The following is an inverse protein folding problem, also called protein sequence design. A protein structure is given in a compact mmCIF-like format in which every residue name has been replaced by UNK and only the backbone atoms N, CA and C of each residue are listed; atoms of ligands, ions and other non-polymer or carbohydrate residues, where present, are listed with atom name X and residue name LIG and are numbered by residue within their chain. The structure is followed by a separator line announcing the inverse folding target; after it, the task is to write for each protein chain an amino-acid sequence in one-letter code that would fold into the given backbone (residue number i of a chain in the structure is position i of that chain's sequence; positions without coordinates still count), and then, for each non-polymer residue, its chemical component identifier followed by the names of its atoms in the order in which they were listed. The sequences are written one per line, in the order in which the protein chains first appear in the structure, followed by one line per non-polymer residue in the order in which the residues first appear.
data_IF_666630150072
#
_entry.id   IF_666630150072
#
_cell.length_a   1.000
_cell.length_b   1.000
_cell.length_c   1.000
_cell.angle_alpha   90.00
_cell.angle_beta   90.00
_cell.angle_gamma   90.00
#
_symmetry.space_group_name_H-M   'P 1'
#
loop_
_entity.id
_entity.type
_entity.pdbx_description
1 polymer ?
#
# COMPACT_ATOMS: atom_id res chain seq x y z
N UNK A 1 18.20 11.60 -27.07
CA UNK A 1 17.54 12.49 -26.40
C UNK A 1 16.37 12.61 -25.19
N UNK A 2 16.92 12.77 -24.19
CA UNK A 2 16.32 12.49 -22.53
C UNK A 2 15.32 13.67 -22.84
N UNK A 3 13.63 12.90 -22.67
CA UNK A 3 12.77 14.51 -22.93
C UNK A 3 12.70 14.51 -21.59
N UNK A 4 12.55 16.32 -21.48
CA UNK A 4 12.77 16.89 -20.36
C UNK A 4 10.84 17.10 -20.01
N UNK A 5 10.51 16.23 -19.21
CA UNK A 5 9.65 16.25 -18.55
C UNK A 5 8.88 17.77 -18.43
N UNK A 6 8.33 18.56 -18.96
CA UNK A 6 7.90 19.73 -18.46
C UNK A 6 7.00 19.81 -17.95
N UNK A 7 7.42 20.66 -16.40
CA UNK A 7 7.06 20.24 -14.87
C UNK A 7 5.70 20.81 -15.40
N UNK A 8 4.58 19.88 -15.11
CA UNK A 8 2.46 20.63 -15.36
C UNK A 8 2.85 21.71 -14.02
N UNK A 9 1.80 22.21 -14.21
CA UNK A 9 1.37 23.63 -12.91
C UNK A 9 1.26 22.41 -11.76
N UNK A 10 0.72 21.13 -12.23
CA UNK A 10 0.25 20.42 -10.86
C UNK A 10 1.63 19.69 -10.05
N UNK A 11 2.82 19.88 -10.72
CA UNK A 11 3.84 19.79 -9.32
C UNK A 11 3.68 20.02 -8.38
N UNK A 12 4.09 20.94 -8.26
CA UNK A 12 3.91 21.80 -7.09
C UNK A 12 3.02 21.65 -6.30
N UNK A 13 1.95 21.66 -6.28
CA UNK A 13 0.41 21.42 -5.60
C UNK A 13 0.87 19.95 -5.20
N UNK A 14 1.11 18.87 -6.36
CA UNK A 14 0.47 17.41 -5.68
C UNK A 14 1.83 17.37 -4.61
N UNK A 15 3.41 17.88 -4.41
CA UNK A 15 4.03 18.14 -3.79
C UNK A 15 3.67 18.43 -2.62
N UNK A 16 3.07 19.61 -2.38
CA UNK A 16 2.31 20.18 -0.94
C UNK A 16 1.79 19.35 -0.31
N UNK A 17 0.78 18.84 -1.00
CA UNK A 17 -0.61 18.33 -0.62
C UNK A 17 0.11 16.70 -0.12
N UNK A 18 1.27 15.91 -0.46
CA UNK A 18 1.83 14.89 -0.05
C UNK A 18 2.49 14.71 1.17
N UNK A 19 3.46 16.36 1.20
CA UNK A 19 3.70 16.57 2.44
C UNK A 19 2.73 16.87 3.45
N UNK A 20 2.05 17.96 2.86
CA UNK A 20 0.72 17.50 4.19
C UNK A 20 0.55 16.64 4.70
N UNK A 21 0.01 15.34 3.64
CA UNK A 21 -0.30 14.27 4.06
C UNK A 21 0.79 13.19 5.07
N UNK A 22 1.89 13.53 4.65
CA UNK A 22 2.91 12.89 5.64
C UNK A 22 3.47 13.73 6.91
N UNK A 23 3.23 14.82 7.05
CA UNK A 23 3.16 15.17 8.65
C UNK A 23 2.04 14.86 9.54
N UNK A 24 0.99 14.62 8.44
CA UNK A 24 -0.62 13.75 9.80
C UNK A 24 0.45 12.09 9.91
N UNK A 25 1.31 11.76 9.67
CA UNK A 25 1.87 10.48 9.46
C UNK A 25 1.43 9.35 8.97
N UNK A 26 0.58 9.80 7.73
CA UNK A 26 0.62 9.02 6.80
C UNK A 26 1.63 8.64 5.56
N UNK A 27 1.96 7.58 5.41
CA UNK A 27 3.26 7.27 4.41
C UNK A 27 2.71 7.93 2.96
N UNK A 28 1.39 7.31 2.16
CA UNK A 28 0.48 8.17 1.25
C UNK A 28 1.17 7.52 -0.14
N UNK A 29 1.67 6.60 0.32
CA UNK A 29 2.76 6.10 -1.35
C UNK A 29 2.01 5.31 -2.28
N UNK A 30 0.90 4.85 -2.14
CA UNK A 30 0.03 4.40 -3.06
C UNK A 30 -1.03 5.19 -3.77
N UNK A 31 -0.99 6.52 -2.87
CA UNK A 31 -1.76 8.00 -3.55
C UNK A 31 -1.00 8.77 -4.39
N UNK A 32 0.30 8.91 -3.69
CA UNK A 32 1.40 9.06 -4.55
C UNK A 32 1.44 8.79 -6.14
N UNK A 33 1.99 7.62 -6.24
CA UNK A 33 1.91 7.10 -7.51
C UNK A 33 0.52 6.89 -8.61
N UNK A 34 -0.85 6.91 -7.66
CA UNK A 34 -2.19 7.54 -8.45
C UNK A 34 -1.93 8.58 -9.06
N UNK A 35 -1.10 10.09 -8.37
CA UNK A 35 -1.32 11.23 -8.43
C UNK A 35 -0.19 11.41 -9.08
N UNK A 36 0.62 10.71 -9.80
CA UNK A 36 1.58 11.10 -10.56
C UNK A 36 1.26 10.33 -11.78
N UNK A 37 0.40 9.08 -11.54
CA UNK A 37 -0.38 8.24 -13.41
C UNK A 37 -1.05 9.44 -13.63
N UNK A 38 -1.91 10.33 -12.92
CA UNK A 38 -3.05 11.19 -13.56
C UNK A 38 -2.18 12.39 -14.18
N UNK A 39 -1.02 13.12 -13.41
CA UNK A 39 -0.40 13.65 -13.71
C UNK A 39 -0.11 13.35 -15.06
N UNK A 40 1.00 12.29 -14.98
CA UNK A 40 1.11 11.55 -16.65
C UNK A 40 0.33 11.71 -17.78
N UNK A 41 -0.95 11.05 -17.09
CA UNK A 41 -2.02 10.96 -18.27
C UNK A 41 -2.20 12.35 -18.68
N UNK A 42 -2.09 13.43 -18.03
CA UNK A 42 -2.40 15.00 -18.51
C UNK A 42 -1.36 15.19 -19.23
N UNK A 43 0.02 15.44 -18.92
CA UNK A 43 1.06 15.15 -19.64
C UNK A 43 0.95 14.72 -20.91
N UNK A 44 0.56 13.80 -21.14
CA UNK A 44 0.74 13.30 -22.57
C UNK A 44 -0.77 13.67 -23.51
N UNK A 45 -2.24 13.68 -22.84
CA UNK A 45 -3.12 14.14 -23.09
C UNK A 45 -2.63 16.08 -23.90
N UNK A 46 -1.40 17.04 -22.99
CA UNK A 46 -1.11 18.12 -23.67
C UNK A 46 -1.94 18.93 -22.83
N UNK A 47 -2.96 18.59 -21.80
CA UNK A 47 -3.67 19.48 -21.11
C UNK A 47 -3.17 19.91 -19.34
N UNK A 48 -3.30 20.78 -19.02
CA UNK A 48 -2.54 21.49 -17.94
C UNK A 48 -3.50 21.12 -16.58
N UNK A 49 -4.74 21.07 -16.51
CA UNK A 49 -5.52 20.52 -15.36
C UNK A 49 -6.74 19.36 -16.08
N UNK A 50 -7.03 19.16 -14.78
CA UNK A 50 -8.40 18.27 -14.57
C UNK A 50 -9.47 18.92 -14.65
N UNK A 51 -10.62 17.82 -15.98
CA UNK A 51 -12.00 18.29 -16.04
C UNK A 51 -12.82 16.76 -16.10
N UNK A 52 -14.14 16.82 -16.34
CA UNK A 52 -14.44 16.17 -16.06
C UNK A 52 -14.28 14.61 -17.40
N UNK A 53 -14.58 15.30 -18.48
CA UNK A 53 -13.90 14.38 -19.10
C UNK A 53 -12.91 13.69 -19.49
N UNK A 54 -11.62 14.33 -19.03
CA UNK A 54 -9.84 13.94 -18.57
C UNK A 54 -10.57 13.31 -17.22
N UNK A 55 -10.54 13.57 -16.84
CA UNK A 55 -10.79 12.39 -15.55
C UNK A 55 -11.73 10.92 -15.85
N UNK A 56 -13.03 10.91 -16.13
CA UNK A 56 -13.29 9.91 -16.80
C UNK A 56 -12.36 8.83 -17.91
N UNK A 57 -11.74 9.69 -18.78
CA UNK A 57 -10.91 9.26 -20.11
C UNK A 57 -9.43 8.83 -19.09
N UNK A 58 -9.32 9.40 -18.08
CA UNK A 58 -8.28 8.45 -17.01
C UNK A 58 -8.57 7.43 -16.55
N UNK A 59 -10.13 7.38 -15.70
CA UNK A 59 -10.41 6.14 -15.13
C UNK A 59 -10.53 5.29 -16.13
N UNK A 60 -10.61 5.40 -17.48
CA UNK A 60 -10.80 4.00 -18.81
C UNK A 60 -9.47 3.18 -18.43
N UNK A 61 -8.10 4.54 -18.54
CA UNK A 61 -6.92 3.38 -18.43
C UNK A 61 -6.31 2.38 -17.33
N UNK A 62 -7.66 2.15 -16.06
CA UNK A 62 -7.41 1.13 -15.92
C UNK A 62 -8.84 0.54 -14.99
N UNK A 63 -9.44 0.59 -16.22
CA UNK A 63 -11.21 -0.06 -15.92
C UNK A 63 -11.00 -1.85 -15.62
N UNK A 64 -9.81 -1.97 -16.07
CA UNK A 64 -9.31 -4.21 -15.96
C UNK A 64 -9.43 -4.43 -14.39
N UNK A 65 -8.76 -2.98 -13.84
CA UNK A 65 -8.23 -3.26 -12.50
C UNK A 65 -10.14 -3.79 -11.62
N UNK A 66 -9.87 -4.59 -10.43
CA UNK A 66 -11.05 -4.63 -9.52
C UNK A 66 -11.60 -3.14 -8.93
N UNK A 67 -12.82 -3.33 -8.95
CA UNK A 67 -13.56 -2.42 -8.24
C UNK A 67 -13.06 -1.70 -7.47
N UNK A 68 -12.96 -2.09 -6.60
CA UNK A 68 -12.35 -1.33 -4.97
C UNK A 68 -11.11 -0.82 -5.15
N UNK A 69 -10.22 -1.29 -6.37
CA UNK A 69 -8.96 -0.26 -6.44
C UNK A 69 -8.89 0.99 -7.11
N UNK A 70 -9.92 0.38 -8.60
CA UNK A 70 -10.65 1.54 -8.89
C UNK A 70 -11.23 2.75 -8.13
N UNK A 71 -12.22 2.34 -7.42
CA UNK A 71 -12.40 3.61 -6.31
C UNK A 71 -11.46 4.06 -5.82
N UNK A 72 -10.26 3.47 -4.68
CA UNK A 72 -9.39 3.96 -4.26
C UNK A 72 -8.69 4.67 -5.14
N UNK A 73 -8.06 4.79 -6.42
CA UNK A 73 -7.74 6.02 -7.04
C UNK A 73 -8.30 6.93 -7.41
N UNK A 74 -10.00 6.78 -7.67
CA UNK A 74 -10.93 7.96 -7.74
C UNK A 74 -10.42 8.77 -6.48
N UNK A 75 -10.70 8.42 -5.65
CA UNK A 75 -11.01 8.93 -4.12
C UNK A 75 -9.70 9.65 -4.26
N UNK A 76 -8.71 8.88 -4.12
CA UNK A 76 -7.15 9.63 -4.35
C UNK A 76 -7.24 11.03 -4.60
N UNK A 77 -7.49 10.93 -6.15
CA UNK A 77 -7.69 12.05 -6.94
C UNK A 77 -8.92 13.15 -6.43
N UNK A 78 -9.74 12.90 -5.76
CA UNK A 78 -11.01 13.33 -5.68
C UNK A 78 -10.29 14.43 -3.85
N UNK A 79 -9.64 13.57 -3.09
CA UNK A 79 -9.36 14.24 -2.07
C UNK A 79 -8.25 15.15 -2.38
N UNK A 80 -7.10 14.99 -3.45
CA UNK A 80 -6.12 15.89 -3.50
C UNK A 80 -7.59 17.35 -4.22
N UNK A 81 -8.04 17.30 -5.47
CA UNK A 81 -8.49 18.10 -5.92
C UNK A 81 -9.75 18.81 -5.14
N UNK A 82 -9.99 18.51 -3.89
CA UNK A 82 -10.84 18.94 -2.45
C UNK A 82 -9.88 19.63 -1.61
N UNK A 83 -8.19 18.96 -1.74
CA UNK A 83 -7.67 20.15 -0.93
C UNK A 83 -7.28 21.31 -2.45
N UNK A 84 -6.45 20.90 -3.27
CA UNK A 84 -6.75 22.21 -4.06
C UNK A 84 -7.78 23.25 -4.26
N UNK A 85 -9.57 22.74 -3.83
CA UNK A 85 -9.89 23.73 -3.59
C UNK A 85 -10.17 24.89 -2.75
N UNK A 86 -9.38 24.46 -1.46
CA UNK A 86 -9.01 25.27 -0.73
C UNK A 86 -8.92 27.03 -1.04
N UNK A 87 -7.70 26.75 -2.08
CA UNK A 87 -6.70 27.81 -2.88
C UNK A 87 -7.57 28.32 -3.92
N UNK A 88 -8.23 27.37 -4.74
CA UNK A 88 -8.45 27.19 -5.98
C UNK A 88 -10.12 27.28 -6.12
N UNK A 89 -10.97 27.90 -5.28
CA UNK A 89 -12.82 27.20 -5.66
C UNK A 89 -12.80 27.18 -6.59
N UNK A 90 -12.33 27.50 -8.22
CA UNK A 90 -13.05 26.74 -9.58
C UNK A 90 -12.84 25.74 -9.68
N UNK A 91 -11.54 24.75 -8.89
CA UNK A 91 -10.71 23.85 -9.50
C UNK A 91 -11.93 22.58 -9.37
N UNK A 92 -11.76 21.79 -10.87
CA UNK A 92 -12.31 20.48 -10.75
C UNK A 92 -12.51 19.81 -9.39
N UNK A 93 -14.00 19.39 -9.01
CA UNK A 93 -13.62 18.12 -7.96
C UNK A 93 -14.59 16.81 -8.30
N UNK A 94 -14.22 15.67 -8.74
CA UNK A 94 -14.68 14.55 -8.98
C UNK A 94 -16.25 14.35 -8.00
N UNK A 95 -17.10 13.51 -9.12
CA UNK A 95 -17.99 13.31 -8.45
C UNK A 95 -18.23 12.05 -7.86
N UNK A 96 -18.38 11.73 -6.57
CA UNK A 96 -18.11 10.28 -5.80
C UNK A 96 -19.30 9.38 -6.10
N UNK A 97 -20.43 10.11 -6.37
CA UNK A 97 -21.78 8.96 -7.50
C UNK A 97 -21.09 8.37 -8.22
N UNK A 98 -20.24 9.14 -9.36
CA UNK A 98 -19.88 8.32 -10.35
C UNK A 98 -18.54 7.50 -10.36
N UNK A 99 -18.33 6.93 -8.75
CA UNK A 99 -17.07 6.11 -8.88
C UNK A 99 -17.30 4.43 -8.91
N UNK A 100 -16.59 3.85 -8.79
CA UNK A 100 -16.22 2.38 -9.03
C UNK A 100 -17.36 2.14 -7.47
N UNK A 101 -18.27 1.03 -8.25
CA UNK A 101 -19.19 0.62 -6.82
C UNK A 101 -18.19 0.02 -5.99
N UNK A 102 -18.12 0.15 -4.29
CA UNK A 102 -17.62 -0.68 -3.15
C UNK A 102 -18.03 -2.04 -3.31
N UNK A 103 -17.40 -3.13 -3.93
CA UNK A 103 -17.49 -4.41 -2.77
C UNK A 103 -16.87 -4.88 -1.64
N UNK A 104 -17.74 -5.97 -1.24
CA UNK A 104 -17.74 -6.30 -0.03
C UNK A 104 -15.77 -7.24 -0.39
N UNK A 105 -15.10 -6.79 0.75
CA UNK A 105 -13.94 -7.71 1.19
C UNK A 105 -14.31 -9.55 1.29
N UNK A 106 -13.45 -10.13 0.66
CA UNK A 106 -13.38 -11.26 0.63
C UNK A 106 -13.74 -11.66 2.24
N UNK A 107 -14.63 -12.63 2.50
CA UNK A 107 -14.03 -13.30 4.25
C UNK A 107 -12.83 -14.04 4.06
N UNK A 108 -12.39 -13.15 5.33
CA UNK A 108 -10.60 -13.65 5.57
C UNK A 108 -10.85 -15.79 5.53
N UNK A 109 -10.16 -16.56 5.11
CA UNK A 109 -10.09 -18.00 5.30
C UNK A 109 -9.41 -17.70 6.87
N UNK A 110 -10.11 -18.21 7.18
CA UNK A 110 -9.15 -19.09 9.07
C UNK A 110 -8.58 -20.26 8.37
N UNK A 111 -7.53 -20.71 9.01
CA UNK A 111 -6.81 -21.86 8.49
C UNK A 111 -7.00 -22.64 9.89
N UNK A 112 -7.30 -23.78 9.71
CA UNK A 112 -7.81 -25.05 10.73
C UNK A 112 -5.51 -25.22 10.94
N UNK A 113 -5.42 -25.80 12.60
CA UNK A 113 -4.64 -26.35 12.69
C UNK A 113 -3.68 -27.27 11.72
N UNK A 114 -4.39 -27.98 11.19
CA UNK A 114 -4.41 -29.22 10.20
C UNK A 114 -3.89 -28.84 8.89
N UNK A 115 -4.08 -27.82 8.57
CA UNK A 115 -3.83 -26.97 7.20
C UNK A 115 -2.72 -26.03 7.67
N UNK A 116 -2.26 -25.50 8.82
CA UNK A 116 -1.13 -24.68 8.86
C UNK A 116 -0.32 -26.08 9.03
N UNK A 117 -0.09 -27.10 9.60
CA UNK A 117 0.68 -28.43 9.63
C UNK A 117 1.20 -28.36 7.78
N UNK A 118 0.19 -29.01 7.05
CA UNK A 118 1.07 -28.91 6.12
C UNK A 118 0.91 -27.72 5.14
N UNK A 119 0.85 -27.12 5.74
CA UNK A 119 1.49 -25.31 5.23
C UNK A 119 3.53 -25.62 5.94
N UNK A 120 3.07 -25.61 6.65
CA UNK A 120 4.74 -26.00 7.47
C UNK A 120 5.89 -26.99 6.79
N UNK A 121 4.90 -27.85 6.38
CA UNK A 121 5.53 -29.18 6.13
C UNK A 121 6.35 -28.93 4.56
N UNK A 122 5.12 -28.29 3.47
CA UNK A 122 5.31 -27.85 2.25
C UNK A 122 6.52 -26.85 2.49
N UNK A 123 6.47 -25.68 3.55
CA UNK A 123 7.75 -24.64 3.44
C UNK A 123 9.35 -25.75 3.84
N UNK A 124 8.80 -26.60 4.21
CA UNK A 124 10.01 -27.35 4.61
C UNK A 124 10.57 -28.22 3.71
N UNK A 125 9.95 -28.79 2.43
CA UNK A 125 10.26 -29.29 1.18
C UNK A 125 10.76 -28.45 0.58
N UNK A 126 11.17 -27.25 0.66
CA UNK A 126 11.40 -26.04 -0.20
C UNK A 126 12.79 -25.86 -0.79
N UNK A 127 13.36 -26.58 -1.63
CA UNK A 127 14.52 -25.95 -2.03
C UNK A 127 15.34 -24.79 -1.53
N UNK A 128 16.53 -25.48 -1.11
CA UNK A 128 17.90 -23.95 -0.78
C UNK A 128 17.96 -23.61 -2.30
N UNK A 129 18.35 -22.49 -2.40
CA UNK A 129 19.41 -21.80 -3.66
C UNK A 129 20.52 -21.16 -2.82
N UNK A 130 21.29 -21.09 -3.79
CA UNK A 130 22.73 -20.48 -3.56
C UNK A 130 22.42 -19.08 -3.24
N UNK A 131 21.45 -18.29 -3.62
CA UNK A 131 20.79 -16.57 -2.73
C UNK A 131 19.97 -16.81 -1.92
N UNK A 132 19.78 -18.31 -1.39
CA UNK A 132 18.78 -18.27 -0.31
C UNK A 132 19.04 -19.43 0.49
N UNK A 133 20.21 -20.35 0.75
CA UNK A 133 20.84 -20.87 1.49
C UNK A 133 19.38 -22.00 2.96
N UNK A 134 19.25 -20.64 3.56
CA UNK A 134 18.02 -20.67 5.18
C UNK A 134 16.83 -20.82 4.65
N UNK A 135 16.36 -21.09 3.11
CA UNK A 135 15.20 -20.77 2.10
C UNK A 135 14.22 -21.36 3.45
N UNK A 136 14.47 -22.85 3.19
CA UNK A 136 12.79 -23.47 4.22
C UNK A 136 12.85 -23.38 5.51
N UNK A 137 13.99 -22.95 6.23
CA UNK A 137 13.83 -22.97 7.89
C UNK A 137 13.49 -21.57 7.95
N UNK A 138 13.59 -20.45 7.29
CA UNK A 138 13.13 -18.71 7.00
C UNK A 138 10.94 -18.89 6.78
N UNK A 139 10.55 -19.56 5.72
CA UNK A 139 9.38 -19.89 5.49
C UNK A 139 9.04 -20.72 6.48
N UNK A 140 9.49 -21.41 7.07
CA UNK A 140 8.54 -22.49 8.37
C UNK A 140 8.68 -21.37 9.66
N UNK A 141 9.54 -20.57 9.72
CA UNK A 141 9.80 -19.56 10.64
C UNK A 141 8.44 -18.48 10.88
N UNK A 142 8.55 -17.98 9.62
CA UNK A 142 7.65 -16.97 8.71
C UNK A 142 6.08 -17.08 9.48
N UNK A 143 5.65 -18.99 8.85
CA UNK A 143 4.80 -19.07 8.89
C UNK A 143 4.84 -19.48 10.18
N UNK A 144 4.75 -19.77 11.05
CA UNK A 144 4.96 -19.37 12.79
C UNK A 144 4.37 -18.49 13.22
N UNK A 145 5.55 -17.67 13.20
CA UNK A 145 5.32 -16.42 13.42
C UNK A 145 3.89 -15.98 13.37
N UNK A 146 3.92 -15.78 12.26
CA UNK A 146 2.56 -15.41 11.27
C UNK A 146 0.81 -15.59 12.24
N UNK A 147 0.95 -16.89 12.23
CA UNK A 147 -0.01 -17.98 12.83
C UNK A 147 -0.07 -18.04 14.37
N UNK A 148 0.99 -17.89 14.90
CA UNK A 148 1.03 -18.08 16.49
C UNK A 148 1.51 -16.63 17.19
N UNK A 149 2.18 -15.51 16.96
CA UNK A 149 2.22 -14.38 17.18
C UNK A 149 1.48 -13.41 16.18
N UNK A 150 0.96 -13.63 15.93
CA UNK A 150 -0.54 -12.55 14.80
C UNK A 150 0.27 -11.58 14.24
N UNK A 151 1.78 -11.74 13.48
CA UNK A 151 2.64 -10.53 13.42
C UNK A 151 1.66 -10.49 11.95
N UNK A 152 1.53 -8.90 11.23
CA UNK A 152 1.26 -8.58 10.27
C UNK A 152 2.67 -9.11 9.15
N UNK A 153 2.46 -9.19 7.82
CA UNK A 153 3.21 -9.33 6.81
C UNK A 153 4.82 -8.56 6.64
N UNK A 154 4.42 -7.01 6.97
CA UNK A 154 5.22 -6.16 6.84
C UNK A 154 6.07 -5.79 8.61
N UNK A 155 5.79 -6.01 9.60
CA UNK A 155 6.13 -6.36 10.69
C UNK A 155 7.33 -7.95 10.66
N UNK A 156 6.61 -8.73 10.10
CA UNK A 156 7.98 -10.04 9.79
C UNK A 156 9.23 -9.09 9.23
N UNK A 157 8.46 -8.85 7.87
CA UNK A 157 9.44 -8.76 7.13
C UNK A 157 10.62 -7.60 7.72
N UNK A 158 10.62 -7.01 8.21
CA UNK A 158 11.56 -5.60 9.17
C UNK A 158 11.84 -6.58 10.30
N UNK A 159 11.47 -7.73 11.04
CA UNK A 159 12.47 -8.45 12.19
C UNK A 159 13.57 -8.15 11.66
N UNK A 160 14.29 -8.60 12.95
CA UNK A 160 15.83 -8.36 13.19
C UNK A 160 16.11 -9.13 14.25
N UNK A 161 17.57 -9.57 14.56
CA UNK A 161 17.82 -10.42 15.28
C UNK A 161 17.75 -9.60 16.54
N UNK A 162 18.02 -8.07 16.67
CA UNK A 162 18.10 -7.35 17.71
C UNK A 162 16.19 -7.09 18.03
N UNK A 163 15.86 -7.77 17.28
CA UNK A 163 14.05 -7.76 17.64
C UNK A 163 14.04 -8.57 18.56
N UNK A 164 14.70 -10.01 18.72
CA UNK A 164 14.52 -11.12 19.52
C UNK A 164 15.14 -11.11 20.66
N UNK A 165 14.54 -10.98 21.81
CA UNK A 165 14.88 -11.39 23.23
C UNK A 165 14.46 -12.61 23.23
N UNK A 166 15.63 -13.76 23.28
CA UNK A 166 15.23 -15.14 23.38
C UNK A 166 15.36 -15.68 24.69
N UNK A 167 16.26 -14.62 25.66
CA UNK A 167 16.24 -14.93 27.27
C UNK A 167 14.91 -14.45 27.84
N UNK A 168 14.27 -13.70 27.37
CA UNK A 168 12.98 -13.07 28.08
C UNK A 168 11.39 -14.03 27.08
N UNK A 169 12.18 -15.04 26.11
CA UNK A 169 11.22 -15.20 24.79
C UNK A 169 9.79 -14.17 24.40
N UNK A 170 10.47 -13.17 23.79
CA UNK A 170 9.81 -12.05 23.02
C UNK A 170 10.36 -11.51 22.12
N UNK A 171 9.50 -10.98 21.25
CA UNK A 171 9.32 -10.39 20.19
C UNK A 171 9.66 -8.52 20.42
N UNK A 172 10.02 -7.62 20.17
CA UNK A 172 9.68 -6.16 20.07
C UNK A 172 9.40 -6.20 18.54
N UNK A 173 7.87 -5.55 18.46
CA UNK A 173 7.49 -5.18 16.80
C UNK A 173 7.34 -3.66 16.92
N UNK A 174 8.77 -3.64 15.97
CA UNK A 174 8.56 -1.62 16.30
C UNK A 174 8.00 -1.19 15.00
N UNK A 175 7.36 0.15 15.27
CA UNK A 175 7.00 0.94 14.10
C UNK A 175 5.87 0.52 13.65
N UNK A 176 5.33 -0.44 14.00
CA UNK A 176 3.51 -0.99 13.29
C UNK A 176 2.49 0.16 12.57
N UNK A 177 1.70 -0.69 12.60
CA UNK A 177 0.72 0.20 12.05
C UNK A 177 0.40 1.80 12.97
N UNK A 178 0.24 2.93 12.62
CA UNK A 178 0.42 4.31 13.40
C UNK A 178 1.48 4.18 14.18
N UNK A 179 2.59 3.93 13.95
CA UNK A 179 4.26 4.19 14.83
C UNK A 179 4.22 3.52 16.06
N UNK A 180 3.22 2.72 16.71
CA UNK A 180 2.79 1.73 17.82
C UNK A 180 3.87 0.62 17.80
N UNK A 181 4.62 0.63 18.74
CA UNK A 181 5.43 -0.51 19.09
C UNK A 181 4.83 -1.39 20.13
N UNK A 182 5.27 -2.57 20.22
CA UNK A 182 4.92 -4.02 20.72
C UNK A 182 5.95 -4.78 21.58
N UNK A 183 5.82 -5.13 22.56
CA UNK A 183 6.01 -6.91 22.82
C UNK A 183 5.16 -7.41 22.26
N UNK A 184 5.65 -9.29 22.04
CA UNK A 184 4.84 -10.11 21.86
C UNK A 184 5.20 -11.20 22.08
N UNK A 185 4.78 -11.79 23.51
CA UNK A 185 5.38 -12.99 23.94
C UNK A 185 5.73 -14.16 22.96
N UNK A 186 6.92 -14.78 22.65
CA UNK A 186 6.93 -15.95 22.07
C UNK A 186 6.60 -17.51 23.32
N UNK A 187 5.46 -18.27 23.30
CA UNK A 187 5.23 -19.53 23.99
C UNK A 187 6.22 -20.46 24.01
N UNK A 188 6.92 -20.78 24.88
CA UNK A 188 7.65 -21.93 25.01
C UNK A 188 6.67 -23.36 24.57
#
# INVERSE_FOLDING_TARGET
MKHQLDTTALDPVISRYLAHRRTLGRQYSNQERTLISMRDFLVRTGESDLNNTLFESWCKTFDSLISNVRRARQVAVRNFCLYRQRTEPRCFVPDIIRFARRQPHATPIILTPAQVGRVLELAGTRQATATSPLRPYVLRLAVVLLYTAGLRRRELLRLTLADVDAHAGVLHVRESKFHKSRWVPLSG
#
